data_IF_193035754013
#
_entry.id   IF_193035754013
#
_cell.length_a   1.000
_cell.length_b   1.000
_cell.length_c   1.000
_cell.angle_alpha   90.00
_cell.angle_beta   90.00
_cell.angle_gamma   90.00
#
_symmetry.space_group_name_H-M   'P 1'
#
loop_
_entity.id
_entity.type
_entity.pdbx_description
1 polymer ?
#
# COMPACT_ATOMS: atom_id res chain seq x y z
N UNK A 1 -3.35 9.38 -27.70
CA UNK A 1 -2.32 8.23 -27.17
C UNK A 1 -2.34 8.32 -25.81
N UNK A 2 -2.88 7.34 -25.01
CA UNK A 2 -2.99 7.11 -23.89
C UNK A 2 -1.33 7.47 -23.28
N UNK A 3 -0.62 8.24 -22.65
CA UNK A 3 0.40 8.30 -21.82
C UNK A 3 1.00 7.19 -21.15
N UNK A 4 1.41 5.98 -22.15
CA UNK A 4 1.97 4.65 -21.51
C UNK A 4 2.92 4.91 -20.00
N UNK A 5 2.66 3.91 -18.87
CA UNK A 5 3.25 4.13 -18.03
C UNK A 5 3.74 3.16 -17.42
N UNK A 6 5.16 3.07 -16.46
CA UNK A 6 5.41 1.89 -15.70
C UNK A 6 5.18 2.24 -14.41
N UNK A 7 4.55 1.35 -13.83
CA UNK A 7 4.21 0.75 -12.94
C UNK A 7 5.02 0.11 -11.96
N UNK A 8 5.17 -0.09 -11.03
CA UNK A 8 6.40 -1.09 -10.09
C UNK A 8 5.30 -1.21 -8.87
N UNK A 9 4.77 -2.86 -9.12
CA UNK A 9 4.37 -2.88 -7.40
C UNK A 9 5.85 -3.83 -6.77
N UNK A 10 6.00 -3.03 -5.68
CA UNK A 10 7.24 -3.64 -4.66
C UNK A 10 6.64 -4.68 -3.63
N UNK A 11 6.55 -5.99 -3.69
CA UNK A 11 5.94 -6.89 -2.47
C UNK A 11 4.68 -7.50 -3.10
N UNK A 12 5.01 -7.19 -5.00
CA UNK A 12 3.90 -8.30 -5.74
C UNK A 12 3.12 -9.49 -5.59
N UNK A 13 4.56 -10.28 -4.50
CA UNK A 13 4.40 -11.86 -4.14
C UNK A 13 3.35 -11.85 -2.91
N UNK A 14 2.64 -10.81 -2.38
CA UNK A 14 1.32 -11.11 -1.50
C UNK A 14 0.28 -11.26 -2.33
N UNK A 15 -0.83 -12.19 -2.62
CA UNK A 15 -1.29 -12.34 -3.34
C UNK A 15 -2.94 -11.29 -3.23
N UNK A 16 -3.27 -11.14 -1.86
CA UNK A 16 -4.15 -10.18 -1.87
C UNK A 16 -3.59 -8.89 -2.28
N UNK A 17 -2.48 -8.64 -1.92
CA UNK A 17 -2.38 -6.42 -2.64
C UNK A 17 -1.87 -7.24 -4.02
N UNK A 18 -0.99 -7.94 -4.81
CA UNK A 18 -0.67 -7.96 -5.64
C UNK A 18 -1.61 -8.07 -6.75
N UNK A 19 -1.93 -9.30 -6.61
CA UNK A 19 -3.28 -9.44 -7.69
C UNK A 19 -4.54 -8.43 -7.91
N UNK A 20 -4.72 -7.52 -6.22
CA UNK A 20 -5.80 -6.87 -5.82
C UNK A 20 -5.87 -5.61 -6.98
N UNK A 21 -4.45 -5.00 -6.56
CA UNK A 21 -3.41 -3.62 -6.99
C UNK A 21 -3.61 -4.00 -8.94
N UNK A 22 -3.47 -4.90 -9.46
CA UNK A 22 -3.02 -5.52 -11.09
C UNK A 22 -4.79 -5.12 -11.39
N UNK A 23 -5.30 -6.33 -10.78
CA UNK A 23 -7.10 -6.02 -11.22
C UNK A 23 -7.58 -4.40 -10.65
N UNK A 24 -7.36 -3.61 -10.15
CA UNK A 24 -7.88 -2.20 -10.06
C UNK A 24 -6.86 -1.79 -11.65
N UNK A 25 -5.88 -1.87 -11.57
CA UNK A 25 -4.92 -0.94 -12.54
C UNK A 25 -5.70 -1.53 -14.05
N UNK A 26 -6.21 -2.30 -14.15
CA UNK A 26 -6.54 -3.38 -15.50
C UNK A 26 -8.17 -2.60 -15.80
N UNK A 27 -8.89 -2.30 -14.51
CA UNK A 27 -9.74 -1.24 -14.44
C UNK A 27 -9.75 0.03 -15.39
N UNK A 28 -8.54 1.01 -15.02
CA UNK A 28 -8.46 2.20 -15.69
C UNK A 28 -8.03 2.02 -17.00
N UNK A 29 -9.21 3.11 -17.77
CA UNK A 29 -8.89 3.29 -19.06
C UNK A 29 -7.69 3.98 -19.09
N UNK A 30 -7.59 4.85 -18.11
CA UNK A 30 -6.44 6.09 -18.36
C UNK A 30 -5.33 5.52 -18.41
N UNK A 31 -4.69 4.43 -18.03
CA UNK A 31 -3.83 3.57 -17.69
C UNK A 31 -3.26 2.60 -18.82
N UNK A 32 -4.61 2.21 -19.72
CA UNK A 32 -4.29 1.44 -20.70
C UNK A 32 -3.33 1.46 -21.44
N UNK A 33 -2.27 0.70 -22.05
CA UNK A 33 -1.18 0.70 -22.49
C UNK A 33 -0.28 0.87 -21.53
N UNK A 34 -0.32 0.90 -20.02
CA UNK A 34 1.14 1.35 -19.52
C UNK A 34 1.55 -0.56 -19.33
N UNK A 35 2.96 -0.70 -18.35
CA UNK A 35 3.45 -1.73 -17.77
C UNK A 35 3.61 -1.89 -16.57
N UNK A 36 3.31 -3.06 -16.19
CA UNK A 36 3.26 -3.24 -14.73
C UNK A 36 3.94 -4.02 -14.63
N UNK A 37 5.18 -3.93 -13.31
CA UNK A 37 6.27 -4.44 -12.77
C UNK A 37 6.18 -5.10 -11.84
N UNK A 38 5.76 -5.94 -11.80
CA UNK A 38 6.04 -7.01 -10.68
C UNK A 38 7.12 -7.13 -9.83
N UNK A 39 7.40 -6.51 -8.66
CA UNK A 39 8.52 -7.25 -7.99
C UNK A 39 8.14 -8.06 -6.63
N UNK A 40 9.09 -8.97 -6.45
CA UNK A 40 9.20 -9.34 -5.00
C UNK A 40 10.90 -10.23 -4.59
N UNK A 41 10.45 -10.21 -2.71
CA UNK A 41 12.20 -11.02 -3.15
C UNK A 41 11.79 -12.63 -2.64
N UNK A 42 10.38 -13.20 -2.88
CA UNK A 42 10.33 -14.38 -2.82
C UNK A 42 10.17 -14.65 -3.97
N UNK A 43 10.71 -15.50 -4.74
CA UNK A 43 10.38 -15.90 -6.70
C UNK A 43 9.55 -16.95 -5.91
N UNK A 44 9.00 -18.14 -5.23
CA UNK A 44 7.73 -18.52 -5.40
C UNK A 44 6.74 -17.69 -5.43
N UNK A 45 6.25 -16.86 -4.45
CA UNK A 45 4.98 -15.83 -4.48
C UNK A 45 5.06 -15.18 -5.71
N UNK A 46 6.12 -14.62 -6.29
CA UNK A 46 5.88 -13.77 -7.21
C UNK A 46 5.54 -14.86 -8.75
N UNK A 47 6.53 -15.84 -8.83
CA UNK A 47 5.96 -16.73 -9.82
C UNK A 47 4.61 -16.75 -9.65
N UNK A 48 3.54 -17.60 -8.81
CA UNK A 48 2.41 -17.39 -8.54
C UNK A 48 1.49 -16.05 -8.78
N UNK A 49 1.63 -15.11 -8.16
CA UNK A 49 1.46 -13.94 -8.80
C UNK A 49 1.16 -13.63 -10.10
N UNK A 50 2.42 -13.76 -10.54
CA UNK A 50 2.73 -13.34 -11.91
C UNK A 50 1.55 -14.25 -13.05
N UNK A 51 1.92 -15.47 -12.62
CA UNK A 51 0.85 -16.57 -13.68
C UNK A 51 -0.58 -16.19 -13.34
N UNK A 52 -1.38 -16.02 -12.20
CA UNK A 52 -2.18 -15.27 -11.68
C UNK A 52 -2.37 -14.17 -12.69
N UNK A 53 -1.82 -13.14 -12.58
CA UNK A 53 -1.70 -11.86 -13.01
C UNK A 53 -1.75 -12.00 -15.01
N UNK A 54 -0.94 -12.75 -15.24
CA UNK A 54 -1.03 -13.26 -17.22
C UNK A 54 -2.49 -13.91 -17.49
N UNK A 55 -3.32 -14.63 -16.66
CA UNK A 55 -4.00 -15.58 -16.93
C UNK A 55 -5.04 -14.55 -16.62
N UNK A 56 -5.79 -13.96 -15.97
CA UNK A 56 -6.45 -12.67 -15.82
C UNK A 56 -6.26 -11.34 -17.18
N UNK A 57 -5.11 -11.45 -17.60
CA UNK A 57 -5.23 -10.33 -18.53
C UNK A 57 -5.45 -10.82 -19.57
N UNK A 58 -5.31 -12.36 -19.70
CA UNK A 58 -5.68 -12.88 -21.17
C UNK A 58 -7.18 -13.13 -21.21
N UNK A 59 -7.40 -13.57 -20.04
CA UNK A 59 -9.22 -13.78 -19.66
C UNK A 59 -9.92 -12.54 -20.44
N UNK A 60 -9.68 -11.29 -19.71
CA UNK A 60 -10.21 -10.12 -19.48
C UNK A 60 -9.87 -9.17 -21.02
N UNK A 61 -8.92 -9.79 -22.13
CA UNK A 61 -8.76 -9.13 -22.98
C UNK A 61 -7.88 -7.88 -22.73
N UNK A 62 -7.19 -7.31 -21.73
CA UNK A 62 -6.68 -6.00 -21.42
C UNK A 62 -5.44 -5.67 -21.97
N UNK A 63 -5.23 -4.54 -22.61
CA UNK A 63 -4.18 -4.14 -23.21
C UNK A 63 -3.03 -2.96 -21.74
N UNK A 64 -2.35 -4.37 -20.93
CA UNK A 64 -1.05 -3.91 -20.24
C UNK A 64 0.17 -4.83 -20.35
N UNK A 65 1.07 -4.92 -20.31
CA UNK A 65 2.14 -5.26 -20.92
C UNK A 65 2.61 -6.11 -19.23
N UNK A 66 2.76 -6.96 -18.73
CA UNK A 66 3.19 -7.47 -17.93
C UNK A 66 4.74 -8.44 -17.55
N UNK A 67 5.09 -7.88 -16.52
CA UNK A 67 6.87 -8.09 -16.52
C UNK A 67 6.79 -8.51 -14.63
N UNK A 68 7.80 -9.36 -14.55
CA UNK A 68 8.07 -9.97 -12.91
C UNK A 68 9.42 -9.91 -13.13
N UNK A 69 10.41 -9.74 -12.45
CA UNK A 69 11.64 -9.68 -11.73
C UNK A 69 11.88 -9.47 -10.29
N UNK A 70 13.30 -10.20 -9.86
CA UNK A 70 13.84 -10.43 -8.40
C UNK A 70 14.72 -9.22 -8.05
N UNK A 71 14.71 -9.00 -9.06
CA UNK A 71 16.11 -7.24 -9.25
C UNK A 71 15.22 -5.88 -9.36
N UNK A 72 15.04 -5.49 -7.56
CA UNK A 72 14.59 -4.23 -7.31
C UNK A 72 15.48 -3.11 -9.11
N UNK A 73 16.33 -3.15 -8.87
CA UNK A 73 17.21 -2.19 -9.28
C UNK A 73 16.40 -2.51 -10.98
N UNK A 74 16.29 -3.45 -11.61
CA UNK A 74 15.81 -3.41 -12.75
C UNK A 74 14.39 -3.34 -12.88
N UNK A 75 13.87 -3.67 -12.09
CA UNK A 75 12.21 -2.99 -11.93
C UNK A 75 12.00 -1.51 -11.62
N UNK A 76 12.60 -1.08 -11.30
CA UNK A 76 12.65 0.65 -10.68
C UNK A 76 12.99 0.88 -12.12
N UNK A 77 13.88 0.76 -12.71
CA UNK A 77 13.86 1.69 -14.47
C UNK A 77 12.79 2.05 -15.00
N UNK A 78 13.16 3.45 -15.20
CA UNK A 78 11.99 3.98 -16.14
C UNK A 78 10.70 4.11 -15.11
N UNK A 79 10.92 3.63 -14.19
CA UNK A 79 9.15 3.80 -13.57
C UNK A 79 8.64 4.93 -13.25
N UNK A 80 7.55 5.41 -13.29
CA UNK A 80 6.18 6.39 -12.89
C UNK A 80 6.08 6.68 -11.58
N UNK A 81 5.50 5.51 -11.47
CA UNK A 81 4.85 5.25 -9.74
C UNK A 81 5.32 3.92 -9.60
N UNK A 82 5.46 4.07 -8.05
CA UNK A 82 5.99 2.38 -7.38
C UNK A 82 5.11 2.61 -6.10
N UNK A 83 4.21 1.02 -6.55
CA UNK A 83 3.06 1.12 -5.09
C UNK A 83 3.45 -0.06 -4.58
N UNK A 84 3.99 0.02 -2.90
CA UNK A 84 4.68 -0.67 -2.59
C UNK A 84 3.82 -0.88 -1.18
N UNK A 85 3.51 -2.35 -0.78
CA UNK A 85 3.02 -3.26 0.15
C UNK A 85 4.03 -4.11 0.51
N UNK A 86 4.81 -3.62 1.24
CA UNK A 86 6.06 -5.14 1.66
C UNK A 86 6.16 -4.79 3.27
N UNK A 87 6.28 -6.54 3.93
CA UNK A 87 6.68 -7.00 5.27
C UNK A 87 7.48 -7.64 5.65
N UNK A 88 7.94 -7.59 6.71
CA UNK A 88 9.77 -8.29 7.12
C UNK A 88 9.06 -9.42 7.60
N UNK A 89 10.31 -10.73 7.21
CA UNK A 89 9.55 -12.14 7.51
C UNK A 89 9.94 -12.74 8.92
N UNK A 90 9.44 -13.69 9.57
CA UNK A 90 8.28 -13.73 8.94
C UNK A 90 7.34 -13.37 9.69
N UNK A 91 6.38 -12.71 8.84
CA UNK A 91 5.42 -11.39 9.52
C UNK A 91 4.37 -11.83 10.50
N UNK A 92 4.00 -13.29 10.37
CA UNK A 92 2.67 -13.39 11.47
C UNK A 92 3.40 -13.30 13.19
N UNK A 93 4.44 -14.45 13.16
CA UNK A 93 5.41 -14.88 14.09
C UNK A 93 5.75 -13.33 14.75
N UNK A 94 6.18 -12.63 13.59
CA UNK A 94 6.80 -11.83 14.38
C UNK A 94 5.59 -10.43 15.12
N UNK A 95 4.39 -10.63 14.28
CA UNK A 95 2.81 -10.14 14.44
C UNK A 95 2.98 -10.69 16.14
N UNK A 96 2.54 -11.86 16.44
CA UNK A 96 2.37 -12.26 17.46
C UNK A 96 3.36 -11.62 18.71
N UNK A 97 4.23 -11.95 18.27
CA UNK A 97 5.12 -11.19 19.32
C UNK A 97 5.08 -9.77 19.62
N UNK A 98 4.50 -8.89 18.41
CA UNK A 98 4.45 -7.79 18.53
C UNK A 98 3.25 -7.38 19.77
N UNK A 99 2.16 -8.32 19.82
CA UNK A 99 1.00 -8.39 20.49
C UNK A 99 1.01 -8.85 21.63
N UNK A 100 1.93 -10.12 21.93
CA UNK A 100 1.63 -11.03 23.17
C UNK A 100 2.72 -10.30 24.17
N UNK A 101 3.75 -9.60 23.86
CA UNK A 101 5.24 -9.14 24.30
C UNK A 101 4.79 -8.33 25.46
N UNK A 102 3.96 -6.53 24.36
CA UNK A 102 3.66 -5.79 25.43
C UNK A 102 2.38 -6.45 26.52
N UNK A 103 1.39 -7.63 25.73
CA UNK A 103 0.19 -7.81 26.90
C UNK A 103 1.25 -8.47 27.93
N UNK A 104 1.67 -9.24 28.38
CA UNK A 104 2.58 -10.15 28.83
C UNK A 104 3.34 -8.49 30.30
N UNK A 105 3.54 -7.77 29.74
CA UNK A 105 4.00 -6.38 30.54
C UNK A 105 3.08 -5.42 31.13
N UNK A 106 1.64 -6.11 30.39
CA UNK A 106 0.76 -5.30 31.25
C UNK A 106 0.04 -4.31 30.16
N UNK A 107 0.70 -3.87 29.11
CA UNK A 107 -0.44 -2.68 27.97
C UNK A 107 -1.37 -3.98 27.68
N UNK A 108 -2.76 -2.94 27.08
CA UNK A 108 -3.95 -3.33 26.67
C UNK A 108 -3.93 -3.01 25.21
N UNK A 109 -2.91 -3.18 24.61
CA UNK A 109 -3.00 -3.02 23.02
C UNK A 109 -4.34 -4.15 22.13
N UNK A 110 -4.79 -3.77 21.42
CA UNK A 110 -5.83 -4.91 20.34
C UNK A 110 -4.95 -5.56 19.16
N UNK A 111 -3.88 -5.33 18.90
CA UNK A 111 -3.67 -5.63 17.01
C UNK A 111 -2.10 -5.50 17.52
N UNK A 112 -1.30 -4.26 17.71
CA UNK A 112 -0.25 -4.39 17.96
C UNK A 112 0.50 -3.90 16.48
N UNK A 113 -0.20 -3.85 15.44
CA UNK A 113 0.64 -3.96 13.87
C UNK A 113 0.88 -1.76 13.70
N UNK A 114 -0.11 -1.54 14.13
CA UNK A 114 -0.08 0.28 13.92
C UNK A 114 0.19 1.14 15.22
N UNK A 115 -0.17 0.61 16.43
CA UNK A 115 0.12 1.56 17.68
C UNK A 115 0.29 1.19 18.28
N UNK A 116 0.62 1.75 19.45
CA UNK A 116 1.14 0.84 20.80
C UNK A 116 2.76 0.30 20.62
N UNK A 117 2.84 -0.11 22.09
CA UNK A 117 4.30 -0.92 22.08
C UNK A 117 4.66 -1.79 20.53
N UNK A 118 3.43 -2.61 20.33
CA UNK A 118 3.59 -3.56 19.11
C UNK A 118 4.11 -2.35 18.14
N UNK A 119 3.17 -1.84 17.56
CA UNK A 119 3.49 -0.84 16.42
C UNK A 119 4.77 -0.39 16.22
N UNK A 120 5.31 0.33 17.32
CA UNK A 120 6.94 0.30 17.60
C UNK A 120 8.06 -0.65 17.02
N UNK A 121 7.47 -1.53 17.79
CA UNK A 121 8.42 -2.86 16.95
C UNK A 121 8.20 -3.43 15.93
N UNK A 122 7.44 -3.18 15.21
CA UNK A 122 7.14 -3.17 13.92
C UNK A 122 7.58 -2.01 13.28
N UNK A 123 7.56 -0.81 13.59
CA UNK A 123 8.47 0.24 12.99
C UNK A 123 9.20 0.09 12.79
N UNK A 124 10.39 -0.86 14.07
CA UNK A 124 11.59 -0.50 14.06
C UNK A 124 12.13 -1.34 12.80
N UNK A 125 11.16 -2.80 12.61
CA UNK A 125 11.43 -4.38 11.41
C UNK A 125 11.61 -3.30 10.08
N UNK A 126 10.61 -2.72 10.47
CA UNK A 126 9.72 -2.35 8.58
C UNK A 126 10.63 -1.14 7.93
N UNK A 127 10.71 -0.16 8.86
CA UNK A 127 11.15 1.25 8.35
C UNK A 127 12.83 1.06 7.89
N UNK A 128 13.44 0.32 8.21
CA UNK A 128 15.15 0.20 7.40
C UNK A 128 14.66 -0.16 6.30
N UNK A 129 14.45 -1.45 5.75
CA UNK A 129 13.77 -1.74 4.28
C UNK A 129 13.27 -0.88 3.41
N UNK A 130 12.24 0.07 4.21
CA UNK A 130 11.75 0.70 3.18
C UNK A 130 12.61 2.24 2.49
N UNK A 131 13.07 2.74 3.94
CA UNK A 131 14.00 3.63 3.41
C UNK A 131 15.49 3.61 2.33
N UNK A 132 15.48 2.61 2.14
CA UNK A 132 16.62 1.46 1.21
C UNK A 132 15.30 1.45 0.09
N UNK A 133 14.50 1.44 -0.23
CA UNK A 133 13.56 1.07 -1.03
C UNK A 133 13.57 2.86 -1.90
N UNK A 134 13.10 3.60 -0.66
CA UNK A 134 13.35 5.16 -1.01
C UNK A 134 14.83 5.78 -1.53
N UNK A 135 15.60 5.31 -0.98
CA UNK A 135 17.33 4.88 -1.29
C UNK A 135 17.25 5.15 -3.13
N UNK A 136 17.01 4.00 -3.56
CA UNK A 136 17.00 2.82 -4.97
C UNK A 136 16.31 4.55 -5.55
N UNK A 137 14.78 3.93 -5.63
CA UNK A 137 14.12 5.16 -5.65
C UNK A 137 14.97 6.35 -5.95
N UNK A 138 15.34 7.28 -5.68
CA UNK A 138 15.51 8.15 -5.71
C UNK A 138 17.05 8.25 -6.60
N UNK A 139 17.52 7.27 -6.83
CA UNK A 139 19.24 7.08 -7.44
C UNK A 139 18.60 6.71 -8.99
N UNK A 140 17.23 5.50 -9.15
CA UNK A 140 17.23 5.07 -10.24
C UNK A 140 16.01 6.53 -10.81
N UNK A 141 14.92 6.63 -10.55
CA UNK A 141 13.83 7.31 -10.77
C UNK A 141 13.10 8.19 -10.15
N UNK A 142 13.90 9.05 -10.03
CA UNK A 142 13.91 10.10 -8.86
C UNK A 142 12.42 11.10 -8.91
N UNK A 143 11.76 11.02 -10.51
CA UNK A 143 10.92 11.77 -10.86
C UNK A 143 9.73 11.04 -10.20
N UNK A 144 9.57 9.59 -9.94
CA UNK A 144 8.38 8.82 -9.71
C UNK A 144 7.78 8.99 -8.12
N UNK A 145 6.35 8.56 -8.67
CA UNK A 145 5.75 8.74 -7.04
C UNK A 145 5.60 7.16 -6.42
N UNK A 146 6.35 7.66 -5.39
CA UNK A 146 6.36 6.30 -4.14
C UNK A 146 4.76 6.16 -3.24
N UNK A 147 3.80 5.43 -3.20
CA UNK A 147 2.86 5.02 -2.74
C UNK A 147 2.73 4.18 -2.25
N UNK A 148 2.85 3.80 -0.88
CA UNK A 148 2.92 3.46 0.63
C UNK A 148 1.68 2.75 1.25
N UNK A 149 1.56 1.42 0.83
CA UNK A 149 0.40 0.07 1.32
C UNK A 149 1.25 -0.13 2.74
N UNK A 150 2.24 -0.08 3.16
CA UNK A 150 3.08 -0.70 4.16
C UNK A 150 2.33 -0.18 5.55
N UNK A 151 2.36 -0.77 6.83
CA UNK A 151 1.92 -0.27 7.69
C UNK A 151 3.13 -0.44 8.68
N UNK A 152 3.87 0.56 10.02
CA UNK A 152 2.19 1.19 9.85
C UNK A 152 2.49 2.34 9.13
N UNK A 153 2.15 3.22 8.63
CA UNK A 153 2.25 4.01 7.18
C UNK A 153 2.29 5.38 7.88
N UNK A 154 1.59 5.82 8.75
CA UNK A 154 1.77 7.41 9.49
C UNK A 154 3.55 7.44 10.10
N UNK A 155 4.13 6.38 10.31
CA UNK A 155 5.60 6.24 11.26
C UNK A 155 6.43 5.85 9.67
N UNK A 156 5.70 5.40 9.05
CA UNK A 156 6.90 5.00 7.68
C UNK A 156 6.83 6.54 6.96
N UNK A 157 5.73 7.22 6.59
CA UNK A 157 5.90 8.35 6.06
C UNK A 157 6.19 9.35 6.69
N UNK A 158 6.48 9.33 8.19
CA UNK A 158 7.15 10.64 9.00
C UNK A 158 8.40 10.34 8.44
N UNK A 159 8.84 8.83 8.58
CA UNK A 159 10.77 8.68 8.53
C UNK A 159 11.11 8.87 7.28
N UNK A 160 10.22 8.42 6.09
CA UNK A 160 10.53 9.01 4.76
C UNK A 160 10.66 10.72 4.81
N UNK A 161 10.03 11.32 5.31
CA UNK A 161 9.83 12.56 4.60
C UNK A 161 10.85 13.58 5.67
N UNK A 162 11.74 12.84 6.75
CA UNK A 162 12.81 13.33 7.46
C UNK A 162 13.84 13.31 7.04
N UNK A 163 14.03 11.50 6.39
CA UNK A 163 15.40 11.48 5.70
C UNK A 163 15.59 12.00 4.24
N UNK A 164 14.14 12.28 3.83
CA UNK A 164 14.02 12.45 2.15
C UNK A 164 12.97 13.83 1.84
N UNK A 165 13.39 15.05 2.65
CA UNK A 165 11.83 15.98 2.82
C UNK A 165 11.58 16.23 1.29
N UNK A 166 12.24 15.99 -0.06
CA UNK A 166 12.11 16.20 -1.28
C UNK A 166 11.14 15.07 -1.98
N UNK A 167 11.40 13.90 -0.98
CA UNK A 167 10.74 12.70 -1.83
C UNK A 167 8.95 12.64 -1.94
N UNK A 168 9.26 12.06 -3.46
CA UNK A 168 7.18 11.86 -3.90
C UNK A 168 6.67 11.13 -3.08
N UNK A 169 6.49 11.16 -1.96
CA UNK A 169 5.36 10.11 -1.34
C UNK A 169 3.91 9.82 -0.64
N UNK A 170 3.10 9.59 -0.91
CA UNK A 170 1.94 9.60 -0.69
C UNK A 170 1.57 7.77 0.41
N UNK A 171 1.01 7.92 1.57
CA UNK A 171 0.55 7.01 2.03
C UNK A 171 -0.87 6.73 1.74
N UNK A 172 -1.29 5.50 1.26
CA UNK A 172 -2.82 5.13 1.09
C UNK A 172 -3.81 4.03 1.98
N UNK A 173 -4.79 4.47 2.85
CA UNK A 173 -5.18 3.27 3.85
C UNK A 173 -6.73 3.56 3.05
N UNK A 174 -7.51 2.01 3.25
CA UNK A 174 -8.58 1.94 3.22
C UNK A 174 -9.98 2.62 4.02
N UNK A 175 -9.26 2.77 5.52
CA UNK A 175 -10.08 3.21 6.55
C UNK A 175 -10.90 3.43 6.51
N UNK A 176 -10.73 5.01 6.16
CA UNK A 176 -11.93 6.17 5.97
C UNK A 176 -13.39 5.34 5.14
N UNK A 177 -12.88 4.57 3.68
CA UNK A 177 -14.15 3.76 3.17
C UNK A 177 -14.98 3.16 3.71
N UNK A 178 -14.52 2.57 5.36
CA UNK A 178 -15.81 2.58 5.87
C UNK A 178 -17.01 2.90 6.10
N UNK A 179 -16.75 4.32 5.87
CA UNK A 179 -17.73 5.50 6.38
C UNK A 179 -19.08 5.30 5.24
N UNK A 180 -18.42 4.99 4.03
CA UNK A 180 -19.41 5.01 3.08
C UNK A 180 -20.69 3.74 3.38
N UNK A 181 -20.02 2.71 4.24
CA UNK A 181 -21.13 1.78 4.75
C UNK A 181 -21.60 1.91 6.25
N UNK A 182 -21.49 2.79 7.36
CA UNK A 182 -21.37 2.71 8.48
C UNK A 182 -22.17 3.91 8.74
N UNK A 183 -22.26 5.03 7.95
CA UNK A 183 -22.55 6.50 8.15
C UNK A 183 -24.21 6.48 7.73
N UNK A 184 -24.51 5.81 6.68
CA UNK A 184 -26.01 5.60 6.17
C UNK A 184 -27.05 5.01 7.27
N UNK A 185 -26.57 4.21 7.62
CA UNK A 185 -27.33 2.95 8.68
C UNK A 185 -27.40 3.72 10.32
N UNK A 186 -26.32 4.58 10.25
CA UNK A 186 -26.24 5.52 11.62
C UNK A 186 -27.08 6.77 11.55
N UNK A 187 -27.52 7.25 10.02
CA UNK A 187 -28.25 8.85 10.36
C UNK A 187 -29.35 8.13 8.99
N UNK A 188 -29.92 6.97 9.07
CA UNK A 188 -30.77 6.46 8.20
C UNK A 188 -30.96 7.34 7.04
N UNK A 189 -29.76 7.37 5.98
CA UNK A 189 -30.03 8.08 5.10
C UNK A 189 -29.26 7.65 4.06
N UNK A 190 -29.08 7.57 2.71
CA UNK A 190 -27.95 7.60 1.66
C UNK A 190 -26.38 8.40 1.51
N UNK A 191 -25.69 7.61 1.21
CA UNK A 191 -24.24 7.85 1.13
C UNK A 191 -24.04 9.06 0.67
N UNK A 192 -25.13 8.98 -0.57
CA UNK A 192 -24.96 10.06 -1.92
C UNK A 192 -25.96 11.60 -0.60
N UNK A 193 -26.31 11.13 0.28
CA UNK A 193 -26.88 12.38 0.95
C UNK A 193 -26.26 12.99 1.92
N UNK A 194 -24.79 12.06 1.98
CA UNK A 194 -24.18 12.82 3.24
C UNK A 194 -22.88 13.74 2.71
N UNK A 195 -22.85 14.89 2.76
CA UNK A 195 -21.12 15.66 2.92
C UNK A 195 -20.46 14.86 4.07
N UNK A 196 -19.24 15.22 4.15
CA UNK A 196 -18.66 14.87 5.20
C UNK A 196 -17.08 15.06 5.15
N UNK A 197 -16.41 15.48 6.45
CA UNK A 197 -15.13 15.85 6.47
C UNK A 197 -14.58 14.98 7.40
N UNK A 198 -13.41 14.30 6.97
CA UNK A 198 -12.68 13.65 8.15
C UNK A 198 -11.17 14.32 8.45
N UNK A 199 -10.51 13.83 9.50
CA UNK A 199 -9.12 14.62 9.27
C UNK A 199 -8.37 13.42 10.87
N UNK A 200 -7.09 13.45 10.92
CA UNK A 200 -6.27 12.80 11.98
C UNK A 200 -5.38 12.27 11.26
N UNK A 201 -4.96 11.17 11.86
CA UNK A 201 -3.67 10.07 11.74
C UNK A 201 -4.25 9.22 11.19
N UNK A 202 -3.30 7.99 10.11
CA UNK A 202 -3.72 7.16 9.62
C UNK A 202 -4.00 6.10 10.98
N UNK A 203 -4.83 5.15 10.96
CA UNK A 203 -5.35 4.47 11.77
C UNK A 203 -6.00 5.16 13.48
N UNK A 204 -6.27 6.49 13.10
CA UNK A 204 -6.76 7.49 14.28
C UNK A 204 -7.05 8.37 13.81
N UNK A 205 -8.17 8.60 12.24
CA UNK A 205 -9.06 9.86 12.39
C UNK A 205 -10.50 9.48 12.56
N UNK A 206 -10.95 11.16 12.69
CA UNK A 206 -12.00 10.82 13.00
C UNK A 206 -13.10 11.60 11.91
N UNK A 207 -14.57 11.56 12.00
CA UNK A 207 -14.84 12.61 11.33
C UNK A 207 -15.65 13.79 12.09
N UNK A 208 -15.22 15.12 11.42
CA UNK A 208 -15.23 16.37 11.50
C UNK A 208 -16.35 17.32 11.71
N UNK A 209 -16.80 16.98 10.27
CA UNK A 209 -17.92 17.75 9.91
C UNK A 209 -19.06 16.10 9.71
N UNK A 210 -20.50 16.04 9.38
CA UNK A 210 -21.04 15.57 8.80
C UNK A 210 -22.26 16.39 8.54
N UNK A 211 -22.67 16.39 7.18
CA UNK A 211 -23.93 17.29 7.01
C UNK A 211 -24.70 16.40 5.87
N UNK A 212 -26.10 16.51 5.77
CA UNK A 212 -26.92 16.07 5.40
C UNK A 212 -26.75 17.45 4.11
N UNK A 213 -27.75 16.71 2.60
CA UNK A 213 -27.08 17.73 1.24
C UNK A 213 -28.69 18.40 1.04
N UNK A 214 -29.95 17.43 1.59
CA UNK A 214 -30.71 18.56 1.62
C UNK A 214 -31.58 19.37 2.67
#
# INVERSE_FOLDING_TARGET
MAYAKKIVLIGAGSLQFGLGTVGSIFKSKILEGSTITLHDINAENLNLATEACLTAKKEQEVNFIIESTLDRKEALQEADFIISSIEVTPRFDLWDQDLDIPRELGNKQMMGENGGPGGLFHSLRIIPPILEICGDVMNICPNAWFINFSNPMSRICLAIHRKYPKFKVVGLCHEIGFVEETLPKMLNTTYENLDFKAGGLNHFGVILEIKYKD
#
